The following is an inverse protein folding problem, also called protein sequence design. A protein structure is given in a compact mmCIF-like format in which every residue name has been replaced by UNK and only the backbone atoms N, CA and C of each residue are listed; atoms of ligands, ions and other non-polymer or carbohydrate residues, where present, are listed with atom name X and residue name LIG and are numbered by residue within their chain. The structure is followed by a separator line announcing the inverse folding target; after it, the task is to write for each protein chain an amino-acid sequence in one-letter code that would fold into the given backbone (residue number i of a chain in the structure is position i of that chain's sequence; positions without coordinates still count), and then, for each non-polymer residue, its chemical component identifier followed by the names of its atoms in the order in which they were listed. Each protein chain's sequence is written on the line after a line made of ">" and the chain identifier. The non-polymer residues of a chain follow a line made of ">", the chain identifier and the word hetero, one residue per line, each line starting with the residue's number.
data_IF_932185541724
#
_entry.id   IF_932185541724
#
_cell.length_a   1.000
_cell.length_b   1.000
_cell.length_c   1.000
_cell.angle_alpha   90.00
_cell.angle_beta   90.00
_cell.angle_gamma   90.00
#
_symmetry.space_group_name_H-M   'P 1'
#
loop_
_entity.id
_entity.type
_entity.pdbx_description
1 polymer ?
#
# COMPACT_ATOMS: atom_id res chain seq x y z
N UNK A 1 17.10 -8.11 26.71
CA UNK A 1 15.87 -6.91 25.98
C UNK A 1 16.37 -5.83 25.60
N UNK A 2 16.03 -5.45 24.28
CA UNK A 2 16.42 -4.08 24.22
C UNK A 2 16.04 -3.12 24.90
N UNK A 3 16.45 -2.44 25.78
CA UNK A 3 15.40 -1.86 26.47
C UNK A 3 15.50 -0.09 25.57
N UNK A 4 14.41 0.27 25.17
CA UNK A 4 14.28 1.33 24.01
C UNK A 4 12.89 1.78 24.37
N UNK A 5 12.32 3.19 23.84
CA UNK A 5 10.79 3.71 23.57
C UNK A 5 11.00 4.19 22.64
N UNK A 6 9.33 4.74 22.24
CA UNK A 6 8.64 5.43 21.05
C UNK A 6 8.62 6.85 21.04
N UNK A 7 9.91 7.13 19.68
CA UNK A 7 9.85 8.83 19.81
C UNK A 7 8.67 9.38 20.40
N UNK A 8 8.23 10.64 20.53
CA UNK A 8 6.93 11.45 20.23
C UNK A 8 6.04 11.36 18.96
N UNK A 9 5.01 11.34 19.39
CA UNK A 9 4.03 11.46 17.94
C UNK A 9 4.05 12.62 17.51
N UNK A 10 4.08 12.08 15.87
CA UNK A 10 4.82 13.60 15.27
C UNK A 10 3.37 13.02 14.45
N UNK A 11 2.56 14.17 13.45
CA UNK A 11 1.36 14.19 13.07
C UNK A 11 1.85 15.07 11.16
N UNK A 12 1.34 14.36 10.54
CA UNK A 12 1.03 14.58 8.99
C UNK A 12 -0.07 15.42 8.64
N UNK A 13 -0.94 16.39 7.74
CA UNK A 13 -1.94 16.50 7.55
C UNK A 13 -2.55 15.70 6.43
N UNK A 14 -3.32 14.79 6.47
CA UNK A 14 -3.80 13.90 5.60
C UNK A 14 -5.23 13.42 5.50
N UNK A 15 -6.19 13.69 4.85
CA UNK A 15 -7.69 13.39 4.79
C UNK A 15 -7.89 11.63 4.66
N UNK A 16 -9.18 11.43 5.06
CA UNK A 16 -9.22 10.29 5.17
C UNK A 16 -9.74 9.75 3.39
N UNK A 17 -10.34 10.78 2.85
CA UNK A 17 -10.32 10.49 1.03
C UNK A 17 -8.54 10.49 0.14
N UNK A 18 -7.54 11.43 1.02
CA UNK A 18 -6.35 10.82 0.13
C UNK A 18 -5.47 9.56 1.20
N UNK A 19 -5.99 9.50 2.43
CA UNK A 19 -5.32 8.08 2.73
C UNK A 19 -6.23 7.79 3.84
N UNK A 20 -6.60 6.01 3.85
CA UNK A 20 -7.22 5.24 4.86
C UNK A 20 -6.41 4.69 5.20
N UNK A 21 -5.40 4.64 6.29
CA UNK A 21 -4.56 3.32 6.76
C UNK A 21 -5.42 2.24 7.57
N UNK A 22 -6.67 1.87 7.72
CA UNK A 22 -7.06 0.99 7.92
C UNK A 22 -8.21 -0.14 6.55
N UNK A 23 -8.26 0.98 5.92
CA UNK A 23 -8.52 -0.02 4.41
C UNK A 23 -7.05 -0.56 3.73
N UNK A 24 -6.13 0.36 3.95
CA UNK A 24 -4.66 0.36 2.79
C UNK A 24 -4.35 -0.72 3.14
N UNK A 25 -3.91 -1.39 4.36
CA UNK A 25 -3.24 -1.69 5.34
C UNK A 25 -3.62 -3.24 5.60
N UNK A 26 -4.87 -3.26 5.44
CA UNK A 26 -5.97 -4.39 5.68
C UNK A 26 -6.15 -5.12 3.83
N UNK A 27 -6.12 -4.58 2.70
CA UNK A 27 -6.65 -4.77 1.38
C UNK A 27 -5.62 -5.72 0.94
N UNK A 28 -4.83 -6.08 1.88
CA UNK A 28 -4.35 -7.28 0.98
C UNK A 28 -2.91 -6.73 0.12
N UNK A 29 -2.16 -5.80 -0.20
CA UNK A 29 -1.12 -5.05 -0.74
C UNK A 29 0.04 -5.31 0.37
N UNK A 30 0.17 -5.21 1.61
CA UNK A 30 1.05 -5.32 2.51
C UNK A 30 0.97 -6.40 3.47
N UNK A 31 1.97 -7.21 4.06
CA UNK A 31 1.57 -8.20 4.93
C UNK A 31 1.90 -7.85 6.32
N UNK A 32 2.81 -7.06 6.44
CA UNK A 32 3.53 -6.61 7.62
C UNK A 32 3.17 -6.25 8.71
N UNK A 33 1.97 -5.18 7.91
CA UNK A 33 1.21 -4.26 9.32
C UNK A 33 0.23 -4.89 10.14
N UNK A 34 0.64 -5.04 11.44
CA UNK A 34 -0.75 -5.58 12.72
C UNK A 34 -0.87 -4.29 13.59
N UNK A 35 -2.33 -4.64 13.48
CA UNK A 35 -3.43 -3.59 14.72
C UNK A 35 -2.58 -4.24 15.60
N UNK A 36 -2.01 -3.29 16.97
CA UNK A 36 -2.09 -4.03 18.48
C UNK A 36 -3.73 -3.05 19.01
N UNK A 37 -4.44 -4.22 19.33
CA UNK A 37 -6.23 -3.86 19.77
C UNK A 37 -6.07 -3.09 20.65
N UNK A 38 -5.21 -3.19 21.36
CA UNK A 38 -5.38 -2.13 23.06
C UNK A 38 -4.90 -0.59 22.85
N UNK A 39 -4.32 -0.37 21.59
CA UNK A 39 -4.10 0.79 21.58
C UNK A 39 -4.45 1.43 19.74
N UNK A 40 -5.44 0.46 18.85
CA UNK A 40 -5.42 0.97 17.61
C UNK A 40 -4.44 1.33 16.85
N UNK A 41 -3.24 0.98 17.63
CA UNK A 41 -1.66 1.24 16.37
C UNK A 41 -1.73 0.41 15.15
N UNK A 42 -1.19 0.73 14.25
CA UNK A 42 -0.29 -0.42 13.41
C UNK A 42 0.86 0.07 13.16
N UNK A 43 1.38 -1.57 13.36
CA UNK A 43 3.33 -0.83 13.69
C UNK A 43 3.66 -2.51 12.37
N UNK A 44 5.12 -1.55 12.11
CA UNK A 44 5.33 -2.32 10.79
C UNK A 44 7.12 -2.28 11.10
N UNK A 45 7.74 -3.16 11.14
CA UNK A 45 9.46 -2.60 10.36
C UNK A 45 9.41 -2.01 8.98
N UNK A 46 10.14 -1.10 8.97
CA UNK A 46 9.79 -0.42 7.83
C UNK A 46 11.71 -0.07 7.58
N UNK A 47 12.65 -0.76 6.74
CA UNK A 47 14.14 -0.69 6.20
C UNK A 47 14.85 -0.22 7.93
N UNK A 48 14.78 -1.06 8.80
CA UNK A 48 15.54 -1.26 9.92
C UNK A 48 14.29 -0.57 11.14
N UNK A 49 13.53 0.22 10.90
CA UNK A 49 12.77 0.65 11.77
C UNK A 49 11.55 0.96 12.16
N UNK A 50 11.15 0.30 13.07
CA UNK A 50 9.76 -0.36 14.54
C UNK A 50 9.49 1.22 14.05
N UNK A 51 7.59 1.30 13.29
CA UNK A 51 7.11 2.56 13.20
C UNK A 51 5.84 2.12 13.85
N UNK A 52 5.16 3.06 14.58
CA UNK A 52 3.69 2.67 14.96
C UNK A 52 3.37 4.28 13.99
N UNK A 53 1.96 4.04 14.15
CA UNK A 53 1.10 4.35 13.35
C UNK A 53 -0.14 4.59 13.76
N UNK A 54 -1.23 5.70 14.28
CA UNK A 54 -3.03 6.06 14.01
C UNK A 54 -2.94 7.15 12.93
N UNK A 55 -4.42 7.04 13.32
CA UNK A 55 -4.97 8.07 12.11
C UNK A 55 -6.14 8.48 12.55
N UNK A 56 -6.54 10.12 12.83
CA UNK A 56 -7.94 10.77 12.75
C UNK A 56 -8.37 11.10 11.17
N UNK A 57 -9.48 11.82 10.58
CA UNK A 57 -10.03 12.23 10.02
C UNK A 57 -8.85 12.97 9.11
N UNK A 58 -8.45 13.41 9.58
CA UNK A 58 -7.80 14.83 9.05
C UNK A 58 -6.36 15.01 8.89
N UNK A 59 -5.82 13.78 10.51
CA UNK A 59 -3.81 13.90 10.30
C UNK A 59 -3.57 12.34 10.23
N UNK A 60 -2.85 11.68 9.73
CA UNK A 60 -2.24 10.55 9.99
C UNK A 60 -1.26 10.87 11.31
N UNK A 61 -0.54 10.12 12.19
CA UNK A 61 -0.11 9.82 13.10
C UNK A 61 1.18 8.81 13.38
N UNK A 62 2.35 9.37 13.12
CA UNK A 62 3.46 8.46 13.61
C UNK A 62 4.46 8.74 14.31
N UNK A 63 5.25 7.30 15.03
CA UNK A 63 6.26 7.78 15.92
C UNK A 63 7.37 6.44 15.29
N UNK A 64 8.60 6.26 15.52
CA UNK A 64 9.47 5.55 15.98
C UNK A 64 9.93 5.01 16.84
N UNK A 65 10.04 3.53 16.69
CA UNK A 65 10.67 2.94 17.98
C UNK A 65 12.40 3.41 17.98
N UNK A 66 13.06 3.75 19.23
CA UNK A 66 14.30 4.39 19.46
C UNK A 66 14.85 3.35 20.63
N UNK A 67 16.03 2.35 19.81
CA UNK A 67 16.32 1.73 20.99
C UNK A 67 17.36 2.06 22.16
N UNK A 68 17.69 2.29 23.32
CA UNK A 68 18.34 2.58 23.85
C UNK A 68 19.90 2.65 24.10
N UNK A 69 20.74 2.22 22.95
CA UNK A 69 21.71 1.90 22.06
C UNK A 69 21.62 2.13 20.68
N UNK A 70 22.23 2.63 19.87
CA UNK A 70 22.64 2.65 18.39
C UNK A 70 22.75 1.23 18.42
N UNK A 71 22.13 0.58 17.21
CA UNK A 71 23.38 -0.46 16.83
C UNK A 71 24.49 -0.09 16.53
N UNK A 72 25.61 -1.08 16.84
CA UNK A 72 26.81 -1.55 16.83
C UNK A 72 27.22 -1.70 15.45
N UNK A 73 26.30 -1.85 14.14
CA UNK A 73 26.39 -2.01 12.98
C UNK A 73 25.58 -1.25 12.26
N UNK A 74 25.82 0.35 12.29
CA UNK A 74 25.82 0.98 10.95
C UNK A 74 27.28 1.59 10.46
N UNK A 75 26.97 0.92 9.21
CA UNK A 75 28.07 0.99 8.30
C UNK A 75 27.98 2.11 8.12
N UNK A 76 29.03 3.47 8.32
CA UNK A 76 29.08 4.37 7.86
C UNK A 76 28.93 4.88 5.72
N UNK A 77 28.07 5.88 5.78
CA UNK A 77 28.39 5.88 4.11
C UNK A 77 29.96 5.75 3.87
N UNK A 78 30.09 5.29 2.86
CA UNK A 78 31.52 4.81 2.28
C UNK A 78 31.80 6.54 1.77
N UNK A 79 33.46 6.85 2.31
CA UNK A 79 33.75 8.05 1.71
C UNK A 79 33.84 7.89 0.40
N UNK A 80 33.53 9.29 -0.38
CA UNK A 80 33.59 9.53 -1.89
C UNK A 80 34.55 8.59 -2.76
N UNK A 81 34.66 8.45 -4.03
CA UNK A 81 35.93 7.83 -4.78
C UNK A 81 36.54 8.98 -4.58
N UNK A 82 38.41 8.71 -4.50
CA UNK A 82 39.17 9.64 -4.98
C UNK A 82 39.39 9.88 -6.14
N UNK A 83 39.15 11.62 -5.98
CA UNK A 83 39.21 12.20 -7.54
C UNK A 83 40.42 11.57 -7.91
N UNK A 84 40.58 11.35 -8.92
CA UNK A 84 41.34 11.34 -9.26
C UNK A 84 42.88 12.20 -10.34
N UNK A 85 43.76 12.23 -8.99
CA UNK A 85 44.43 13.34 -9.47
C UNK A 85 45.25 13.56 -11.03
N UNK A 86 44.90 15.14 -11.09
CA UNK A 86 45.37 15.55 -12.17
C UNK A 86 46.40 16.51 -11.65
N UNK A 87 48.29 16.67 -12.22
CA UNK A 87 49.05 16.85 -11.82
C UNK A 87 49.39 18.32 -11.55
N UNK A 88 49.99 19.02 -10.47
CA UNK A 88 50.54 20.21 -10.17
C UNK A 88 51.38 20.47 -9.53
N UNK A 89 52.70 20.49 -8.95
CA UNK A 89 53.69 20.67 -8.81
C UNK A 89 53.96 21.61 -7.05
N UNK A 90 54.86 21.08 -6.19
CA UNK A 90 54.89 21.28 -4.63
C UNK A 90 55.21 22.90 -4.51
N UNK A 91 55.08 23.28 -3.33
CA UNK A 91 55.56 23.79 -2.38
C UNK A 91 54.58 23.92 -0.98
N UNK A 92 55.01 24.03 0.02
CA UNK A 92 54.72 24.58 1.46
C UNK A 92 53.88 23.96 2.87
N UNK A 93 54.11 23.62 3.91
CA UNK A 93 53.36 23.26 4.70
C UNK A 93 52.91 24.50 5.84
N UNK A 94 52.18 24.62 6.66
CA UNK A 94 51.58 25.61 7.66
C UNK A 94 50.38 24.91 8.13
N UNK A 95 50.83 24.55 9.35
CA UNK A 95 50.36 24.83 10.93
C UNK A 95 48.84 24.94 11.03
N UNK A 96 48.39 23.99 11.78
CA UNK A 96 46.71 23.61 12.59
C UNK A 96 46.61 24.53 13.71
N UNK A 97 45.02 25.11 13.65
CA UNK A 97 44.77 25.82 15.22
C UNK A 97 44.05 25.11 16.43
N UNK A 98 43.92 25.30 17.38
CA UNK A 98 43.61 24.72 18.78
C UNK A 98 42.40 24.20 18.57
N UNK A 99 41.69 23.73 19.55
CA UNK A 99 39.92 23.67 19.88
C UNK A 99 39.49 24.56 20.55
N UNK A 100 38.34 24.58 20.37
CA UNK A 100 37.20 25.78 20.77
C UNK A 100 35.64 24.97 21.20
N UNK A 101 35.37 25.39 22.45
CA UNK A 101 34.42 24.52 23.18
C UNK A 101 33.55 24.73 22.15
N UNK A 102 32.35 23.35 21.99
CA UNK A 102 31.20 23.53 21.73
C UNK A 102 30.03 23.97 22.86
N UNK A 103 29.60 24.63 22.64
CA UNK A 103 28.07 25.50 23.03
C UNK A 103 26.96 24.54 22.04
N UNK A 104 26.25 24.30 22.96
CA UNK A 104 25.64 23.44 23.21
C UNK A 104 24.20 24.02 22.03
N UNK A 105 24.30 23.88 20.86
CA UNK A 105 22.91 24.43 19.71
C UNK A 105 21.50 23.91 20.16
N UNK A 106 20.49 24.22 20.23
CA UNK A 106 19.43 23.95 19.74
C UNK A 106 18.90 22.69 18.70
N UNK A 107 18.43 21.42 18.85
CA UNK A 107 17.84 20.61 17.45
C UNK A 107 16.90 21.18 16.63
N UNK A 108 17.36 21.52 15.45
CA UNK A 108 16.09 22.12 14.61
C UNK A 108 15.46 21.02 14.62
N UNK A 109 13.87 21.36 13.90
CA UNK A 109 12.71 20.46 13.75
C UNK A 109 12.96 19.68 12.21
N UNK A 110 14.26 19.70 11.86
CA UNK A 110 14.84 18.85 10.46
C UNK A 110 15.04 17.77 10.70
N UNK A 111 15.05 17.28 11.93
CA UNK A 111 15.53 15.82 11.49
C UNK A 111 14.42 14.97 11.71
N UNK A 112 13.63 15.02 10.21
CA UNK A 112 12.25 13.58 10.25
C UNK A 112 13.13 13.20 9.60
N UNK A 113 13.64 11.58 9.51
CA UNK A 113 14.31 10.58 8.83
C UNK A 113 12.54 9.87 8.36
N UNK A 114 11.29 9.36 9.03
CA UNK A 114 10.25 8.72 9.04
C UNK A 114 9.21 9.52 8.20
N UNK A 115 9.18 11.09 7.96
CA UNK A 115 8.37 11.64 6.93
C UNK A 115 8.62 11.58 5.35
N UNK A 116 9.92 11.37 4.93
CA UNK A 116 10.47 10.91 3.56
C UNK A 116 10.26 9.82 3.85
N UNK A 117 10.19 8.13 4.00
CA UNK A 117 10.14 6.90 4.16
C UNK A 117 8.23 7.09 4.39
N UNK A 118 7.54 7.73 4.58
CA UNK A 118 6.35 7.61 4.98
C UNK A 118 5.85 8.29 3.64
N UNK A 119 6.17 9.19 3.36
CA UNK A 119 5.78 9.98 2.15
C UNK A 119 5.92 9.17 0.97
N UNK A 120 7.09 8.62 0.55
CA UNK A 120 7.13 7.24 -0.47
C UNK A 120 6.60 6.17 -0.48
N UNK A 121 6.29 5.65 0.97
CA UNK A 121 5.62 4.50 0.97
C UNK A 121 4.04 4.52 0.87
N UNK A 122 3.66 5.33 1.45
CA UNK A 122 2.33 5.68 0.90
C UNK A 122 1.88 6.74 0.03
N UNK A 123 3.18 6.78 -0.96
CA UNK A 123 2.97 7.25 -2.12
C UNK A 123 2.07 8.62 -2.40
N UNK A 124 1.88 9.72 -1.20
CA UNK A 124 1.61 10.73 -1.36
C UNK A 124 1.56 11.83 -2.21
N UNK A 125 2.56 11.50 -3.06
CA UNK A 125 2.74 13.40 -3.74
C UNK A 125 1.56 13.04 -4.91
N UNK A 126 1.45 12.09 -4.95
CA UNK A 126 -0.14 11.99 -5.59
C UNK A 126 -1.62 12.45 -5.42
N UNK A 127 -1.95 13.72 -5.91
CA UNK A 127 -3.49 13.76 -5.38
C UNK A 127 -4.95 12.79 -5.90
N UNK A 128 -4.82 11.91 -4.81
CA UNK A 128 -6.00 10.48 -5.12
C UNK A 128 -7.52 10.71 -5.10
N UNK A 129 -7.71 12.27 -4.39
CA UNK A 129 -9.40 12.84 -5.37
C UNK A 129 -9.10 13.30 -6.45
N UNK A 130 -8.03 13.40 -7.24
CA UNK A 130 -8.42 14.23 -8.28
C UNK A 130 -8.32 12.64 -9.74
N UNK A 131 -7.78 11.61 -8.88
CA UNK A 131 -7.47 10.46 -9.33
C UNK A 131 -8.68 9.62 -9.25
N UNK A 132 -9.29 9.64 -8.55
CA UNK A 132 -10.80 9.27 -8.31
C UNK A 132 -11.57 9.48 -9.25
N UNK A 133 -11.94 11.03 -9.38
CA UNK A 133 -12.15 12.18 -10.14
C UNK A 133 -12.41 11.53 -11.30
N UNK A 134 -11.16 11.26 -12.45
CA UNK A 134 -10.96 10.75 -13.00
C UNK A 134 -11.19 9.30 -13.66
N UNK A 135 -10.94 8.06 -12.71
CA UNK A 135 -11.20 7.11 -12.72
C UNK A 135 -13.09 7.21 -13.12
N UNK A 136 -13.54 7.77 -12.17
CA UNK A 136 -14.97 7.95 -11.79
C UNK A 136 -16.01 8.80 -12.93
N UNK A 137 -14.82 9.54 -13.75
CA UNK A 137 -15.18 10.45 -15.12
C UNK A 137 -15.44 8.78 -16.47
N UNK A 138 -14.68 8.28 -16.47
CA UNK A 138 -14.26 7.17 -17.73
C UNK A 138 -14.87 5.92 -16.85
N UNK A 139 -15.54 5.57 -16.04
CA UNK A 139 -16.14 4.34 -15.42
C UNK A 139 -17.14 4.77 -14.44
N UNK A 140 -18.56 3.97 -15.17
CA UNK A 140 -19.71 4.25 -14.28
C UNK A 140 -19.83 3.26 -13.09
N UNK A 141 -18.93 2.13 -13.13
CA UNK A 141 -18.60 0.96 -12.32
C UNK A 141 -18.32 1.09 -11.30
N UNK A 142 -17.17 1.91 -11.52
CA UNK A 142 -16.10 2.62 -10.64
C UNK A 142 -16.71 3.75 -9.66
N UNK A 143 -17.36 4.49 -10.16
CA UNK A 143 -18.10 5.57 -9.74
C UNK A 143 -19.21 5.64 -8.68
N UNK A 144 -19.34 4.12 -9.25
CA UNK A 144 -20.91 3.81 -8.16
C UNK A 144 -20.46 3.42 -7.00
N UNK A 145 -18.92 2.74 -7.04
CA UNK A 145 -18.16 2.23 -5.90
C UNK A 145 -17.71 3.06 -5.09
N UNK A 146 -16.99 3.87 -5.63
CA UNK A 146 -15.83 4.54 -5.18
C UNK A 146 -15.94 5.54 -3.95
N UNK A 147 -17.26 6.23 -3.53
CA UNK A 147 -17.24 6.83 -2.50
C UNK A 147 -17.63 6.22 -1.38
N UNK A 148 -17.65 4.61 -1.33
CA UNK A 148 -17.47 4.26 -0.33
C UNK A 148 -16.36 3.53 0.61
N UNK A 149 -15.42 3.76 -0.30
CA UNK A 149 -13.81 3.36 -1.04
C UNK A 149 -12.79 4.31 -0.97
N UNK A 150 -12.98 5.10 -0.23
CA UNK A 150 -11.62 6.09 -0.51
C UNK A 150 -10.19 6.33 0.30
N UNK A 151 -10.00 6.88 -0.27
CA UNK A 151 -8.04 6.79 0.86
C UNK A 151 -7.73 5.56 0.59
N UNK A 152 -7.79 4.94 -0.59
CA UNK A 152 -7.11 3.31 -0.88
C UNK A 152 -6.18 4.20 -1.61
N UNK A 153 -4.72 3.91 -1.41
CA UNK A 153 -3.62 4.34 -2.19
C UNK A 153 -2.87 2.72 -2.48
N UNK A 154 -1.57 2.93 -3.49
CA UNK A 154 -0.78 2.04 -3.63
C UNK A 154 0.17 2.15 -2.99
N UNK A 155 0.45 1.39 -1.97
CA UNK A 155 1.55 1.36 -1.02
C UNK A 155 2.96 1.03 -2.31
N UNK A 156 3.93 1.90 -1.98
CA UNK A 156 5.48 1.71 -2.58
C UNK A 156 5.77 0.58 -1.31
N UNK A 157 6.23 -0.44 -1.60
CA UNK A 157 6.74 -1.48 -1.24
C UNK A 157 8.22 -1.62 -1.64
N UNK A 158 9.44 -2.05 -0.89
CA UNK A 158 10.57 -2.82 -1.20
C UNK A 158 10.31 -3.60 -2.54
N UNK A 159 11.10 -4.01 -3.35
CA UNK A 159 10.79 -4.59 -4.51
C UNK A 159 10.87 -6.40 -4.07
N UNK A 160 11.92 -6.58 -3.28
CA UNK A 160 12.15 -7.79 -2.73
C UNK A 160 10.94 -8.65 -1.87
N UNK A 161 10.62 -7.47 -1.33
CA UNK A 161 9.52 -7.88 0.12
C UNK A 161 8.58 -8.10 -1.02
N UNK A 162 8.00 -7.32 -1.98
CA UNK A 162 6.81 -7.66 -2.72
C UNK A 162 6.77 -9.03 -3.34
N UNK A 163 8.04 -9.34 -4.49
CA UNK A 163 8.39 -10.29 -4.96
C UNK A 163 7.92 -11.45 -3.80
N UNK A 164 9.11 -11.63 -2.57
CA UNK A 164 8.39 -12.95 -1.56
C UNK A 164 7.13 -12.93 -1.23
N UNK A 165 7.14 -11.87 -0.62
CA UNK A 165 5.31 -12.06 -0.82
C UNK A 165 4.16 -12.35 -1.14
N UNK A 166 4.59 -12.03 -2.24
CA UNK A 166 3.42 -12.30 -3.68
C UNK A 166 3.58 -14.10 -3.76
N UNK A 167 4.68 -14.66 -3.80
CA UNK A 167 5.05 -16.12 -4.37
C UNK A 167 3.89 -16.65 -2.93
N UNK A 168 4.26 -15.79 -1.72
CA UNK A 168 3.07 -16.83 -0.63
C UNK A 168 1.66 -16.45 -0.94
N UNK A 169 1.61 -15.35 -1.78
CA UNK A 169 -0.01 -15.29 -1.63
C UNK A 169 -0.76 -16.09 -2.92
N UNK A 170 0.01 -17.56 -3.52
CA UNK A 170 -0.38 -17.85 -4.63
C UNK A 170 -1.36 -18.91 -4.05
N UNK A 171 -2.75 -18.65 -4.56
CA UNK A 171 -3.51 -20.04 -3.82
C UNK A 171 -3.95 -19.96 -2.34
N UNK A 172 -3.97 -18.43 -1.92
CA UNK A 172 -4.07 -18.46 -0.14
C UNK A 172 -5.09 -17.67 -0.19
N UNK A 173 -4.59 -16.94 1.08
CA UNK A 173 -5.53 -16.13 2.16
C UNK A 173 -5.15 -14.94 2.76
N UNK A 174 -5.67 -13.73 2.84
CA UNK A 174 -4.54 -12.75 3.67
C UNK A 174 -3.92 -13.11 4.60
N UNK A 175 -4.37 -13.37 5.42
CA UNK A 175 -4.59 -13.92 7.16
C UNK A 175 -3.10 -15.00 6.83
N UNK A 176 -3.62 -16.10 6.71
CA UNK A 176 -2.18 -16.85 6.03
C UNK A 176 -1.04 -16.08 5.73
N UNK A 177 -1.24 -15.51 4.83
CA UNK A 177 -0.10 -15.15 4.01
C UNK A 177 0.56 -13.92 5.28
N UNK A 178 0.24 -13.27 5.69
CA UNK A 178 0.46 -12.28 6.82
C UNK A 178 1.13 -13.58 7.81
N UNK A 179 1.13 -14.65 8.47
CA UNK A 179 1.63 -15.38 9.24
C UNK A 179 2.52 -16.12 8.39
N UNK A 180 2.77 -16.40 7.33
CA UNK A 180 3.75 -16.97 6.65
C UNK A 180 5.24 -16.07 6.40
N UNK A 181 4.70 -14.66 5.99
CA UNK A 181 5.53 -13.68 6.24
C UNK A 181 5.96 -13.29 7.34
N UNK A 182 5.47 -13.21 8.40
CA UNK A 182 6.03 -13.23 9.86
C UNK A 182 6.83 -14.27 10.49
N UNK A 183 6.63 -15.48 9.68
CA UNK A 183 7.36 -16.41 10.40
C UNK A 183 8.76 -16.10 9.47
N UNK A 184 9.02 -15.47 7.99
CA UNK A 184 9.83 -15.45 7.28
C UNK A 184 10.80 -14.67 7.78
N UNK A 185 10.29 -13.26 7.99
CA UNK A 185 10.78 -12.25 8.57
C UNK A 185 11.55 -12.61 10.18
N UNK A 186 10.70 -12.86 10.80
CA UNK A 186 11.46 -14.05 12.65
C UNK A 186 12.66 -15.10 12.31
N UNK A 187 13.00 -16.02 11.07
CA UNK A 187 13.86 -16.65 10.84
C UNK A 187 14.80 -16.22 10.23
N UNK A 188 14.63 -15.69 9.45
CA UNK A 188 16.08 -14.52 8.35
C UNK A 188 16.18 -13.39 8.81
N UNK A 189 15.35 -12.72 8.85
CA UNK A 189 15.34 -11.07 9.60
C UNK A 189 16.12 -10.98 10.48
N UNK A 190 16.74 -9.04 9.94
CA UNK A 190 17.57 -8.75 10.89
C UNK A 190 16.58 -8.81 12.44
N UNK A 191 16.68 -8.46 13.53
CA UNK A 191 16.01 -8.52 14.73
C UNK A 191 16.27 -6.59 15.01
N UNK A 192 15.26 -6.25 15.40
CA UNK A 192 15.13 -4.94 15.55
C UNK A 192 14.78 -4.62 16.88
N UNK A 193 13.54 -4.73 17.41
CA UNK A 193 12.87 -4.22 19.23
C UNK A 193 12.32 -5.32 19.55
N UNK A 194 12.09 -5.49 20.59
CA UNK A 194 11.24 -6.46 21.59
C UNK A 194 10.06 -5.41 22.16
N UNK A 195 8.93 -5.19 21.05
CA UNK A 195 7.67 -4.85 21.62
C UNK A 195 6.95 -5.02 22.75
N UNK A 196 6.06 -4.64 23.75
CA UNK A 196 5.16 -5.59 24.48
C UNK A 196 4.97 -6.84 24.43
N UNK A 197 6.64 -7.56 24.48
CA UNK A 197 6.50 -9.17 24.31
C UNK A 197 6.91 -9.83 22.94
N UNK A 198 6.55 -9.20 22.21
CA UNK A 198 6.32 -9.57 20.77
C UNK A 198 8.00 -8.71 19.86
N UNK A 199 8.55 -9.99 19.67
CA UNK A 199 9.80 -9.61 18.71
C UNK A 199 9.67 -8.99 17.28
N UNK A 200 10.27 -8.04 16.73
CA UNK A 200 10.02 -7.36 15.68
C UNK A 200 11.32 -7.62 14.85
N UNK A 201 11.20 -7.79 13.77
CA UNK A 201 12.44 -8.29 12.60
C UNK A 201 12.28 -7.82 11.67
N UNK A 202 13.33 -6.81 10.68
CA UNK A 202 13.02 -7.16 9.49
C UNK A 202 12.97 -7.93 8.30
N UNK A 203 12.23 -7.30 6.80
CA UNK A 203 12.37 -8.29 5.94
C UNK A 203 13.75 -8.65 5.73
N UNK A 204 13.93 -9.88 5.46
CA UNK A 204 15.00 -10.59 5.52
C UNK A 204 15.69 -10.21 3.63
N UNK A 205 16.94 -10.10 3.30
CA UNK A 205 17.75 -9.48 1.96
C UNK A 205 17.64 -10.91 1.73
N UNK A 206 18.00 -11.21 -0.18
CA UNK A 206 18.13 -12.40 -0.57
C UNK A 206 19.08 -12.82 0.10
N UNK A 207 20.26 -12.61 0.12
CA UNK A 207 21.46 -12.68 0.83
C UNK A 207 21.58 -13.80 2.01
N UNK A 208 20.98 -13.28 3.22
CA UNK A 208 20.36 -13.64 4.45
C UNK A 208 19.23 -15.18 4.07
N UNK A 209 18.99 -15.45 2.53
CA UNK A 209 18.34 -16.67 2.81
C UNK A 209 18.99 -17.47 1.65
N UNK A 210 20.27 -17.59 1.17
CA UNK A 210 20.85 -18.35 0.39
C UNK A 210 22.48 -19.31 1.84
N UNK A 211 22.28 -18.70 2.49
CA UNK A 211 23.57 -19.17 3.61
C UNK A 211 25.23 -18.76 3.00
N UNK A 212 26.04 -18.66 3.50
CA UNK A 212 27.45 -18.87 3.20
C UNK A 212 27.71 -19.96 3.01
N UNK A 213 28.09 -20.47 1.71
CA UNK A 213 28.69 -21.51 1.62
C UNK A 213 30.00 -21.46 1.88
N UNK A 214 30.59 -21.06 2.76
CA UNK A 214 32.21 -20.75 3.33
C UNK A 214 32.55 -22.76 3.62
N UNK A 215 33.61 -23.30 3.10
CA UNK A 215 34.69 -24.12 4.09
C UNK A 215 33.86 -25.54 4.37
N UNK A 216 32.83 -26.07 3.95
CA UNK A 216 32.36 -27.37 4.48
C UNK A 216 31.62 -27.47 5.17
N UNK A 217 30.51 -26.72 5.75
CA UNK A 217 29.32 -26.66 6.27
C UNK A 217 28.12 -26.65 5.36
N UNK A 218 27.17 -27.76 5.68
CA UNK A 218 26.29 -27.98 4.75
C UNK A 218 25.52 -26.49 4.70
N UNK A 219 25.17 -25.66 3.45
CA UNK A 219 24.66 -24.21 3.69
C UNK A 219 23.12 -24.58 4.06
N UNK A 220 22.49 -23.35 4.37
CA UNK A 220 21.05 -23.59 5.11
C UNK A 220 20.15 -23.74 4.18
N UNK A 221 19.59 -24.87 4.41
CA UNK A 221 18.45 -25.06 3.38
C UNK A 221 17.06 -24.42 3.77
N UNK A 222 16.98 -23.92 2.92
CA UNK A 222 15.79 -22.70 3.00
C UNK A 222 14.96 -23.56 2.80
N UNK A 223 14.66 -24.43 1.49
CA UNK A 223 13.78 -24.76 1.52
C UNK A 223 13.03 -25.97 2.68
N UNK A 224 13.79 -26.73 2.78
CA UNK A 224 13.08 -27.45 4.56
C UNK A 224 13.10 -26.66 5.76
N UNK A 225 13.80 -25.53 5.76
CA UNK A 225 13.32 -25.18 6.63
C UNK A 225 12.01 -24.02 6.41
N UNK A 226 11.79 -23.58 5.22
CA UNK A 226 10.45 -22.87 5.21
C UNK A 226 9.21 -24.02 5.27
N UNK A 227 9.86 -25.02 4.52
CA UNK A 227 8.96 -26.54 4.76
C UNK A 227 8.09 -26.46 5.78
N UNK A 228 9.28 -26.84 7.15
CA UNK A 228 9.09 -27.00 8.06
C UNK A 228 8.35 -25.75 9.09
N UNK A 229 8.74 -24.51 8.40
CA UNK A 229 7.37 -23.17 9.37
C UNK A 229 6.31 -23.54 8.19
N UNK A 230 5.82 -23.77 7.54
CA UNK A 230 4.24 -24.42 6.68
C UNK A 230 3.70 -23.95 5.37
N UNK A 231 5.00 -23.68 5.02
CA UNK A 231 5.16 -22.78 3.37
C UNK A 231 4.58 -23.68 2.18
N UNK A 232 4.75 -25.06 2.37
CA UNK A 232 3.89 -25.59 1.81
C UNK A 232 5.06 -25.64 0.40
N UNK A 233 4.39 -25.88 -1.25
CA UNK A 233 5.23 -26.30 -2.35
C UNK A 233 5.83 -24.83 -2.62
N UNK A 234 5.69 -23.46 -1.86
CA UNK A 234 6.08 -22.28 -2.62
C UNK A 234 7.45 -21.97 -1.23
N UNK A 235 7.92 -22.85 -0.61
CA UNK A 235 8.57 -23.42 0.07
C UNK A 235 10.32 -23.26 -1.05
N UNK A 236 10.36 -23.87 -2.01
CA UNK A 236 11.23 -24.41 -3.34
C UNK A 236 10.72 -23.07 -3.91
N UNK A 237 9.81 -22.35 -3.78
CA UNK A 237 10.23 -21.07 -5.09
C UNK A 237 10.97 -20.13 -4.56
N UNK A 238 10.56 -19.81 -3.13
CA UNK A 238 11.30 -18.86 -2.34
C UNK A 238 12.51 -18.99 -2.13
N UNK A 239 13.40 -20.32 -2.16
CA UNK A 239 14.37 -20.70 -2.10
C UNK A 239 15.28 -20.77 -3.12
N UNK A 240 14.69 -20.86 -4.05
CA UNK A 240 15.34 -20.36 -6.10
C UNK A 240 15.08 -19.40 -6.44
N UNK A 241 14.03 -18.81 -5.95
CA UNK A 241 14.14 -17.05 -6.12
C UNK A 241 15.39 -16.37 -5.40
N UNK A 242 15.42 -16.83 -4.42
CA UNK A 242 16.81 -16.01 -3.60
C UNK A 242 18.30 -16.37 -3.69
N UNK A 243 18.48 -17.96 -4.57
CA UNK A 243 19.41 -18.12 -5.00
C UNK A 243 19.59 -17.00 -6.21
N UNK A 244 18.63 -17.47 -7.51
CA UNK A 244 18.49 -16.69 -8.44
C UNK A 244 19.18 -15.23 -8.13
N UNK A 245 18.17 -14.53 -7.37
CA UNK A 245 18.39 -12.73 -7.08
C UNK A 245 19.82 -12.62 -6.38
N UNK A 246 20.94 -13.53 -5.54
CA UNK A 246 21.58 -13.28 -4.24
C UNK A 246 23.10 -13.82 -5.22
N UNK A 247 22.76 -14.93 -6.42
CA UNK A 247 24.38 -15.61 -6.98
C UNK A 247 24.25 -15.59 -8.64
N UNK A 248 23.11 -15.17 -8.81
CA UNK A 248 22.93 -15.77 -10.34
C UNK A 248 22.63 -14.74 -11.29
N UNK A 249 21.77 -13.53 -10.88
CA UNK A 249 21.57 -12.04 -11.31
C UNK A 249 22.74 -11.13 -10.86
N UNK A 250 23.10 -10.11 -11.79
CA UNK A 250 23.50 -8.65 -11.17
C UNK A 250 23.18 -8.14 -10.00
N UNK A 251 23.88 -7.37 -9.60
CA UNK A 251 23.28 -5.91 -7.87
C UNK A 251 22.35 -5.58 -8.71
N UNK A 252 21.41 -5.60 -7.93
CA UNK A 252 20.75 -5.02 -7.95
C UNK A 252 19.60 -4.62 -9.08
N UNK A 253 19.39 -6.02 -9.98
CA UNK A 253 18.64 -6.29 -10.97
C UNK A 253 17.53 -5.90 -10.86
N UNK A 254 16.90 -6.25 -9.76
CA UNK A 254 15.30 -6.20 -9.67
C UNK A 254 15.25 -4.64 -8.85
N UNK A 255 15.41 -4.04 -9.02
CA UNK A 255 15.51 -2.54 -8.74
C UNK A 255 15.83 -1.70 -9.91
N UNK A 256 16.59 -2.38 -10.92
CA UNK A 256 16.73 -1.98 -12.13
C UNK A 256 15.38 -1.92 -12.96
N UNK A 257 14.34 -3.30 -12.76
CA UNK A 257 13.11 -2.81 -13.09
C UNK A 257 12.22 -2.28 -12.53
N UNK A 258 12.76 -1.10 -11.44
CA UNK A 258 11.78 -0.14 -11.13
C UNK A 258 11.30 0.58 -12.62
N UNK A 259 9.97 1.56 -12.16
CA UNK A 259 9.50 2.38 -13.15
C UNK A 259 10.68 3.69 -12.52
N UNK A 260 11.52 4.30 -13.80
CA UNK A 260 11.94 5.21 -13.46
C UNK A 260 11.50 6.97 -13.17
N UNK A 261 10.08 7.00 -13.31
CA UNK A 261 9.45 7.64 -12.57
C UNK A 261 8.79 7.87 -11.46
N UNK A 262 9.15 6.50 -10.35
CA UNK A 262 9.06 6.28 -9.27
C UNK A 262 10.23 6.31 -8.17
N UNK A 263 9.87 6.86 -7.41
CA UNK A 263 10.88 7.14 -5.89
C UNK A 263 11.50 5.85 -5.56
N UNK A 264 12.39 5.59 -5.24
CA UNK A 264 12.62 4.38 -4.91
C UNK A 264 12.81 4.75 -3.27
N UNK A 265 12.47 3.41 -2.67
CA UNK A 265 12.27 3.46 -0.80
C UNK A 265 13.94 3.70 -0.28
N UNK A 266 14.03 4.30 0.77
CA UNK A 266 15.29 3.73 1.78
C UNK A 266 16.35 4.66 0.95
N UNK A 267 16.61 5.12 0.10
CA UNK A 267 17.73 5.45 -0.25
C UNK A 267 17.93 7.34 0.13
N UNK A 268 18.32 7.64 1.37
CA UNK A 268 18.39 8.98 1.65
C UNK A 268 19.74 9.55 0.82
N UNK A 269 19.55 9.84 0.00
CA UNK A 269 20.66 10.18 -1.01
C UNK A 269 20.06 10.53 -2.74
N UNK A 270 19.16 9.87 -3.08
CA UNK A 270 18.24 10.24 -4.32
C UNK A 270 16.90 11.11 -3.90
N UNK A 271 17.01 12.27 -3.71
CA UNK A 271 15.99 13.32 -3.38
C UNK A 271 17.31 14.02 -4.19
N UNK A 272 17.24 13.86 -5.72
CA UNK A 272 18.31 14.10 -6.99
C UNK A 272 19.07 13.10 -7.39
N UNK A 273 19.07 12.28 -7.17
CA UNK A 273 20.08 11.25 -7.74
C UNK A 273 19.68 11.87 -9.69
N UNK A 274 20.34 11.41 -10.58
CA UNK A 274 20.17 11.18 -12.19
C UNK A 274 19.63 10.24 -12.08
N UNK A 275 19.45 9.35 -11.07
CA UNK A 275 19.29 7.67 -11.27
C UNK A 275 17.99 7.16 -12.14
N UNK A 276 17.75 7.53 -13.17
CA UNK A 276 16.58 6.97 -13.66
C UNK A 276 16.39 7.65 -15.25
N UNK A 277 17.41 8.22 -15.97
CA UNK A 277 16.99 8.75 -17.56
C UNK A 277 16.69 7.73 -18.57
N UNK A 278 15.96 6.12 -17.45
CA UNK A 278 15.42 5.52 -18.68
C UNK A 278 14.17 5.79 -19.26
N UNK A 279 14.10 5.59 -20.33
CA UNK A 279 12.96 5.82 -20.63
C UNK A 279 11.49 4.91 -20.61
N UNK A 280 10.21 5.40 -19.94
CA UNK A 280 9.54 4.53 -19.55
C UNK A 280 8.78 3.14 -20.77
N UNK A 281 8.67 4.08 -21.70
CA UNK A 281 8.71 3.72 -23.08
C UNK A 281 7.31 4.57 -23.09
N UNK A 282 6.94 4.27 -24.78
CA UNK A 282 5.79 4.72 -25.24
C UNK A 282 4.52 4.28 -24.92
N UNK A 283 3.36 5.01 -24.79
CA UNK A 283 2.39 4.72 -23.74
C UNK A 283 1.18 3.55 -24.89
N UNK A 284 0.88 2.60 -24.81
CA UNK A 284 0.68 1.24 -25.77
C UNK A 284 -0.74 0.93 -24.66
N UNK A 285 -2.09 0.19 -25.35
CA UNK A 285 -2.89 -0.71 -24.12
C UNK A 285 -1.88 -1.44 -23.70
N UNK A 286 -1.60 -2.17 -24.39
CA UNK A 286 -0.79 -3.25 -23.36
C UNK A 286 0.36 -2.86 -22.17
N UNK A 287 0.36 -1.40 -21.99
CA UNK A 287 0.95 -0.67 -21.37
C UNK A 287 2.29 -0.39 -21.39
N UNK A 288 3.06 0.28 -20.96
CA UNK A 288 4.62 0.88 -21.71
C UNK A 288 5.48 -0.48 -21.72
N UNK A 289 6.64 -0.33 -21.86
CA UNK A 289 7.68 -0.97 -22.59
C UNK A 289 8.30 -1.37 -21.56
N UNK A 290 8.33 -0.63 -20.55
CA UNK A 290 9.39 -0.71 -19.48
C UNK A 290 8.70 -1.52 -18.12
N UNK A 291 7.19 -1.29 -18.18
CA UNK A 291 6.52 -2.11 -17.65
C UNK A 291 6.61 -3.88 -18.02
N UNK A 292 6.06 -4.02 -19.51
CA UNK A 292 6.03 -5.37 -19.86
C UNK A 292 7.79 -6.17 -19.37
N UNK A 293 8.82 -5.45 -20.17
CA UNK A 293 10.42 -6.13 -19.69
C UNK A 293 10.23 -6.21 -18.17
N UNK A 294 9.85 -5.56 -16.90
CA UNK A 294 9.58 -5.95 -15.61
C UNK A 294 8.62 -7.19 -15.61
N UNK A 295 7.68 -7.03 -16.07
CA UNK A 295 6.63 -8.20 -16.07
C UNK A 295 7.40 -9.59 -16.51
N UNK A 296 7.42 -9.54 -17.64
CA UNK A 296 8.78 -10.83 -18.73
C UNK A 296 9.77 -11.06 -18.07
N UNK A 297 10.87 -10.13 -17.01
CA UNK A 297 11.48 -10.87 -16.44
C UNK A 297 10.78 -11.31 -14.99
N UNK A 298 10.44 -10.98 -14.12
CA UNK A 298 9.73 -11.59 -13.14
C UNK A 298 8.96 -13.27 -13.57
N UNK A 299 8.53 -13.18 -15.06
CA UNK A 299 8.27 -14.69 -15.07
C UNK A 299 9.28 -15.39 -15.32
N UNK A 300 10.60 -15.05 -15.45
CA UNK A 300 11.57 -16.04 -15.68
C UNK A 300 11.92 -16.71 -13.90
N UNK A 301 11.34 -16.17 -13.05
CA UNK A 301 11.38 -16.64 -12.04
C UNK A 301 10.23 -18.18 -11.54
N UNK A 302 10.76 -19.02 -10.67
CA UNK A 302 9.39 -20.39 -10.96
C UNK A 302 8.55 -19.48 -9.51
N UNK A 303 7.25 -20.15 -9.87
CA UNK A 303 6.45 -19.42 -8.72
C UNK A 303 5.71 -18.48 -9.33
N UNK A 304 6.58 -17.67 -9.96
CA UNK A 304 5.86 -16.08 -10.65
C UNK A 304 5.16 -16.27 -11.68
N UNK A 305 3.61 -16.44 -11.55
CA UNK A 305 2.72 -16.24 -12.66
C UNK A 305 2.18 -14.75 -13.21
N UNK A 306 1.44 -14.35 -14.06
CA UNK A 306 1.08 -13.14 -14.68
C UNK A 306 0.52 -12.43 -13.26
N UNK A 307 -0.43 -12.83 -12.72
CA UNK A 307 -0.26 -12.22 -10.66
C UNK A 307 0.32 -11.90 -10.03
N UNK A 308 1.05 -12.64 -10.27
CA UNK A 308 2.30 -12.40 -8.88
C UNK A 308 3.18 -11.34 -9.47
N UNK A 309 3.64 -11.70 -10.47
CA UNK A 309 4.01 -10.53 -11.28
C UNK A 309 3.66 -8.79 -12.01
N UNK A 310 2.68 -9.10 -11.80
CA UNK A 310 1.57 -7.61 -11.78
C UNK A 310 1.59 -6.96 -10.28
N UNK A 311 1.68 -7.94 -9.39
CA UNK A 311 1.25 -7.38 -7.91
C UNK A 311 2.98 -7.24 -7.88
N UNK A 312 3.78 -7.64 -8.52
CA UNK A 312 5.45 -6.62 -7.84
C UNK A 312 5.34 -5.78 -9.05
N UNK A 313 4.89 -5.51 -10.49
CA UNK A 313 5.09 -4.52 -10.94
C UNK A 313 4.57 -3.41 -10.48
N UNK A 314 2.96 -3.42 -9.73
CA UNK A 314 2.08 -2.29 -9.42
C UNK A 314 2.74 -1.94 -8.02
N UNK A 315 2.96 -2.99 -7.16
CA UNK A 315 3.03 -2.70 -5.50
C UNK A 315 4.24 -2.10 -5.00
N UNK A 316 5.67 -3.39 -5.97
CA UNK A 316 7.05 -2.68 -5.58
C UNK A 316 8.11 -2.02 -6.54
N UNK A 317 7.22 -2.10 -8.06
CA UNK A 317 8.54 -1.53 -8.90
C UNK A 317 8.09 0.00 -9.37
N UNK A 318 6.50 -0.30 -9.07
CA UNK A 318 6.21 1.30 -9.37
C UNK A 318 5.34 1.56 -10.82
N UNK A 319 5.18 0.18 -11.25
CA UNK A 319 3.93 0.50 -12.77
C UNK A 319 3.06 0.56 -12.32
N UNK A 320 2.06 1.61 -12.13
CA UNK A 320 0.59 2.07 -11.90
C UNK A 320 0.13 1.47 -12.50
N UNK A 321 0.26 1.11 -14.16
CA UNK A 321 -0.47 0.60 -15.56
C UNK A 321 -0.64 -0.88 -14.77
N UNK A 322 0.18 -1.60 -14.50
CA UNK A 322 0.23 -3.24 -13.95
C UNK A 322 -1.31 -3.53 -13.13
N UNK A 323 -1.86 -4.36 -13.90
CA UNK A 323 -3.38 -4.97 -13.58
C UNK A 323 -3.29 -6.12 -12.73
N UNK A 324 -2.92 -6.40 -11.61
CA UNK A 324 -2.79 -8.21 -11.30
C UNK A 324 -4.51 -8.40 -11.39
N UNK A 325 -4.67 -9.52 -12.20
CA UNK A 325 -6.30 -10.55 -12.78
C UNK A 325 -5.90 -11.72 -11.86
N UNK A 326 -7.19 -11.41 -10.79
CA UNK A 326 -6.95 -12.67 -9.89
C UNK A 326 -8.65 -13.34 -9.70
N UNK A 327 -9.31 -14.16 -9.37
CA UNK A 327 -10.22 -14.59 -9.20
C UNK A 327 -11.16 -13.67 -8.57
N UNK A 328 -10.91 -12.83 -7.71
CA UNK A 328 -11.53 -11.90 -7.42
C UNK A 328 -11.99 -10.34 -8.53
N UNK A 329 -10.52 -10.06 -9.21
CA UNK A 329 -10.74 -9.36 -10.13
C UNK A 329 -11.67 -9.78 -11.98
N UNK A 330 -11.21 -11.40 -11.94
CA UNK A 330 -12.45 -11.96 -12.81
C UNK A 330 -13.97 -12.23 -12.58
N UNK A 331 -14.02 -11.74 -11.14
CA UNK A 331 -15.79 -11.75 -10.75
C UNK A 331 -15.91 -10.44 -10.96
N UNK A 332 -15.37 -10.00 -10.88
CA UNK A 332 -15.20 -7.89 -10.88
C UNK A 332 -15.62 -7.85 -12.72
N UNK A 333 -14.77 -8.22 -13.10
CA UNK A 333 -14.64 -8.75 -14.58
C UNK A 333 -15.95 -8.91 -15.73
N UNK A 334 -16.55 -10.33 -14.93
CA UNK A 334 -17.40 -10.86 -15.47
C UNK A 334 -18.58 -9.80 -15.17
N UNK A 335 -19.14 -9.84 -14.13
CA UNK A 335 -19.86 -9.62 -12.93
C UNK A 335 -20.29 -7.80 -13.32
N UNK A 336 -19.30 -6.80 -13.94
CA UNK A 336 -19.50 -5.56 -13.41
C UNK A 336 -19.29 -5.12 -15.34
N UNK A 337 -18.03 -5.54 -15.98
CA UNK A 337 -17.62 -5.15 -17.08
C UNK A 337 -18.19 -6.64 -18.24
N UNK A 338 -18.89 -7.51 -17.57
CA UNK A 338 -19.47 -8.42 -18.76
C UNK A 338 -18.68 -9.14 -19.19
N UNK A 339 -16.99 -9.62 -18.96
CA UNK A 339 -16.29 -10.57 -19.68
C UNK A 339 -16.95 -11.56 -19.32
N UNK A 340 -16.54 -12.71 -20.16
CA UNK A 340 -16.64 -14.36 -20.32
C UNK A 340 -18.07 -14.76 -20.25
N UNK A 341 -18.81 -14.08 -20.64
CA UNK A 341 -20.32 -14.39 -21.40
C UNK A 341 -20.14 -15.65 -22.80
N UNK A 342 -20.40 -16.78 -22.28
CA UNK A 342 -20.57 -17.74 -23.26
C UNK A 342 -19.13 -18.92 -22.52
N UNK A 343 -18.63 -19.78 -23.77
CA UNK A 343 -18.31 -21.61 -23.43
C UNK A 343 -16.78 -21.07 -22.78
N UNK A 344 -16.35 -19.86 -22.34
CA UNK A 344 -15.11 -19.84 -21.61
C UNK A 344 -15.54 -19.20 -20.01
N UNK A 345 -15.19 -20.15 -19.24
CA UNK A 345 -15.70 -20.00 -17.85
C UNK A 345 -14.12 -19.60 -17.41
N UNK A 346 -13.82 -20.47 -17.51
CA UNK A 346 -11.77 -20.07 -16.61
C UNK A 346 -10.74 -18.98 -17.31
N UNK A 347 -10.29 -18.36 -16.36
CA UNK A 347 -9.38 -17.71 -16.52
C UNK A 347 -8.22 -18.09 -17.32
N UNK A 348 -7.96 -17.63 -19.02
CA UNK A 348 -6.74 -18.06 -19.47
C UNK A 348 -5.76 -16.92 -19.93
N UNK A 349 -4.70 -16.94 -20.60
CA UNK A 349 -4.06 -15.70 -20.98
C UNK A 349 -4.53 -14.83 -21.67
N UNK A 350 -5.27 -15.31 -22.77
CA UNK A 350 -6.20 -14.31 -23.63
C UNK A 350 -6.93 -13.43 -22.46
N UNK A 351 -7.60 -14.26 -21.86
CA UNK A 351 -8.58 -13.30 -21.45
C UNK A 351 -8.15 -12.51 -19.93
N UNK A 352 -6.84 -13.35 -19.57
CA UNK A 352 -6.29 -12.33 -18.45
C UNK A 352 -5.60 -10.91 -19.21
N UNK A 353 -4.70 -11.14 -20.44
CA UNK A 353 -4.33 -9.65 -20.88
C UNK A 353 -5.47 -8.98 -21.35
N UNK A 354 -6.78 -9.82 -22.14
CA UNK A 354 -7.89 -9.20 -22.58
C UNK A 354 -8.43 -7.65 -21.29
N UNK A 355 -8.44 -8.19 -20.13
CA UNK A 355 -9.27 -7.64 -19.02
C UNK A 355 -8.33 -6.62 -18.64
N UNK A 356 -6.74 -6.90 -18.15
CA UNK A 356 -5.99 -6.13 -17.86
C UNK A 356 -5.62 -4.51 -19.34
N UNK A 357 -5.82 -5.37 -20.42
CA UNK A 357 -5.70 -4.21 -21.48
C UNK A 357 -7.26 -3.34 -21.20
N UNK A 358 -8.65 -3.97 -20.38
CA UNK A 358 -9.01 -3.19 -20.59
C UNK A 358 -9.44 -1.88 -19.63
N UNK A 359 -9.01 -2.44 -18.41
CA UNK A 359 -8.54 -1.53 -17.10
C UNK A 359 -7.77 -0.39 -17.53
N UNK A 360 -6.48 -1.19 -18.33
CA UNK A 360 -5.47 0.56 -18.79
C UNK A 360 -6.05 1.40 -19.64
N UNK A 361 -7.29 0.76 -20.73
CA UNK A 361 -7.66 2.00 -21.69
C UNK A 361 -8.81 3.06 -20.98
N UNK A 362 -9.33 2.34 -19.73
CA UNK A 362 -10.52 3.08 -18.68
C UNK A 362 -10.02 3.88 -17.95
N UNK A 363 -8.52 3.61 -17.68
CA UNK A 363 -7.84 4.30 -16.25
C UNK A 363 -6.19 4.86 -16.50
N UNK A 364 -5.98 4.04 -17.64
CA UNK A 364 -4.67 4.95 -18.16
C UNK A 364 -3.89 4.88 -17.08
N UNK A 365 -2.68 5.51 -16.80
CA UNK A 365 -1.25 5.04 -16.06
C UNK A 365 -1.31 4.91 -15.09
N UNK A 366 -2.64 4.81 -13.89
CA UNK A 366 -2.77 4.81 -12.83
C UNK A 366 -3.91 3.07 -12.52
N UNK A 367 -4.35 2.19 -13.38
CA UNK A 367 -5.15 1.59 -13.71
C UNK A 367 -5.24 0.57 -12.84
N UNK A 368 -4.23 0.48 -12.00
CA UNK A 368 -3.72 -0.75 -11.09
C UNK A 368 -4.06 -0.32 -9.94
N UNK A 369 -4.26 1.26 -9.83
CA UNK A 369 -4.97 2.15 -8.46
C UNK A 369 -6.46 1.58 -8.59
N UNK A 370 -6.58 2.12 -9.15
CA UNK A 370 -8.59 1.88 -9.71
C UNK A 370 -8.87 0.66 -9.59
N UNK A 371 -7.93 -0.44 -10.02
CA UNK A 371 -8.07 -1.65 -10.18
C UNK A 371 -8.24 -1.98 -8.21
N UNK A 372 -7.58 -1.78 -7.28
CA UNK A 372 -7.20 -1.88 -6.27
C UNK A 372 -8.54 -1.41 -5.64
N UNK A 373 -9.06 -0.47 -5.75
CA UNK A 373 -10.19 0.00 -4.89
C UNK A 373 -11.63 -0.81 -5.17
N UNK A 374 -11.85 -1.48 -6.54
CA UNK A 374 -12.82 -2.73 -6.38
C UNK A 374 -12.55 -3.88 -6.15
N UNK A 375 -11.27 -4.03 -6.01
CA UNK A 375 -10.65 -5.54 -5.24
C UNK A 375 -11.10 -5.24 -3.88
N UNK A 376 -10.50 -4.17 -3.54
CA UNK A 376 -11.12 -4.40 -1.75
C UNK A 376 -12.60 -4.03 -0.99
N UNK A 377 -13.38 -3.17 -2.75
CA UNK A 377 -14.51 -3.59 -2.40
C UNK A 377 -15.42 -4.63 -2.40
N UNK A 378 -14.76 -5.60 -3.23
CA UNK A 378 -14.97 -7.06 -3.44
C UNK A 378 -14.88 -8.02 -2.22
N UNK A 379 -13.77 -7.55 -1.32
CA UNK A 379 -13.23 -8.57 -0.28
C UNK A 379 -14.37 -8.42 1.19
N UNK A 380 -14.53 -9.49 1.76
CA UNK A 380 -15.65 -9.99 2.40
C UNK A 380 -15.40 -9.04 3.78
N UNK A 381 -14.19 -8.85 4.19
CA UNK A 381 -13.65 -8.01 4.96
C UNK A 381 -14.11 -6.54 5.39
N UNK A 382 -14.60 -6.04 4.12
CA UNK A 382 -15.30 -4.47 3.61
C UNK A 382 -16.98 -4.99 3.15
N UNK A 383 -17.19 -6.24 3.48
CA UNK A 383 -18.82 -5.69 2.89
C UNK A 383 -19.84 -5.40 3.55
N UNK A 384 -19.62 -5.20 4.75
CA UNK A 384 -20.36 -4.25 5.50
C UNK A 384 -20.94 -2.77 5.33
N UNK A 385 -19.90 -2.25 4.08
CA UNK A 385 -19.23 -1.21 4.44
C UNK A 385 -20.30 -1.24 2.83
N UNK A 386 -20.76 -2.06 2.09
CA UNK A 386 -21.83 -2.09 0.83
C UNK A 386 -23.02 -2.35 1.35
N UNK A 387 -23.44 -3.23 2.82
CA UNK A 387 -24.57 -3.12 3.62
C UNK A 387 -25.24 -1.81 3.62
N UNK A 388 -24.58 -0.50 4.90
CA UNK A 388 -24.78 0.19 5.54
C UNK A 388 -25.56 1.32 4.77
N UNK A 389 -25.40 1.29 3.67
CA UNK A 389 -25.93 2.01 2.57
C UNK A 389 -27.56 1.63 1.78
N UNK A 390 -27.44 0.26 2.15
CA UNK A 390 -29.05 -0.31 1.40
C UNK A 390 -29.76 -0.15 2.75
N UNK A 391 -29.57 -0.09 3.91
CA UNK A 391 -30.13 0.25 4.82
C UNK A 391 -30.47 2.24 5.08
N UNK A 392 -31.65 2.49 4.97
CA UNK A 392 -32.40 4.01 4.62
C UNK A 392 -31.82 5.15 4.16
N UNK A 393 -32.30 4.75 2.44
CA UNK A 393 -32.26 6.34 2.09
C UNK A 393 -33.76 6.41 2.04
N UNK A 394 -34.30 7.55 3.12
CA UNK A 394 -35.70 8.38 3.15
C UNK A 394 -35.35 9.58 2.63
N UNK A 395 -36.08 9.53 1.29
CA UNK A 395 -36.52 10.90 0.56
C UNK A 395 -37.83 11.59 0.99
N UNK A 396 -37.89 12.43 1.61
CA UNK A 396 -38.66 13.40 2.27
C UNK A 396 -39.01 15.10 1.04
N UNK A 397 -40.03 14.87 0.26
CA UNK A 397 -39.93 15.85 -0.33
C UNK A 397 -41.28 16.76 -0.01
N UNK A 398 -40.82 18.17 0.18
CA UNK A 398 -42.13 19.16 0.80
C UNK A 398 -42.16 19.78 -0.26
N UNK A 399 -43.31 19.93 -0.52
CA UNK A 399 -43.78 20.80 -1.51
C UNK A 399 -44.18 22.09 -0.75
N UNK A 400 -44.38 23.71 -0.62
CA UNK A 400 -45.10 24.32 -0.85
C UNK A 400 -45.19 25.41 -1.25
N UNK A 401 -46.88 25.69 -1.28
CA UNK A 401 -47.55 26.55 -2.52
C UNK A 401 -47.34 27.67 -1.70
N UNK A 402 -47.00 28.98 -2.07
CA UNK A 402 -47.18 30.22 -1.78
C UNK A 402 -48.58 30.42 -2.26
N UNK A 403 -49.08 30.76 -1.10
CA UNK A 403 -50.53 31.76 -1.42
C UNK A 403 -49.85 33.07 -1.27
N UNK A 404 -49.77 33.66 -2.51
CA UNK A 404 -49.51 35.35 -2.92
C UNK A 404 -48.82 35.62 -4.30
N UNK A 405 -49.46 35.35 -4.95
CA UNK A 405 -49.49 36.31 -6.51
C UNK A 405 -47.87 36.34 -6.99
N UNK A 406 -46.69 35.36 -7.27
CA UNK A 406 -45.77 35.37 -8.73
C UNK A 406 -45.59 34.17 -8.87
N UNK A 407 -46.09 33.13 -10.33
CA UNK A 407 -46.01 32.16 -10.63
C UNK A 407 -44.64 31.74 -10.65
N UNK A 408 -44.09 30.47 -9.26
CA UNK A 408 -42.95 29.92 -9.16
C UNK A 408 -43.11 28.71 -8.26
N UNK A 409 -43.20 27.46 -8.27
CA UNK A 409 -43.44 26.12 -7.57
C UNK A 409 -41.79 25.75 -7.28
N UNK A 410 -41.43 26.45 -5.62
CA UNK A 410 -40.66 26.00 -4.72
C UNK A 410 -40.65 24.27 -4.21
N UNK A 411 -39.59 23.40 -5.05
CA UNK A 411 -39.38 22.29 -4.48
C UNK A 411 -37.93 22.28 -3.66
N UNK A 412 -38.07 22.13 -2.33
CA UNK A 412 -36.97 21.42 -1.56
C UNK A 412 -37.17 19.81 -1.25
N UNK A 413 -35.84 19.39 -1.61
CA UNK A 413 -35.28 17.65 -1.68
C UNK A 413 -34.72 17.76 -0.68
N UNK A 414 -34.94 17.70 0.72
CA UNK A 414 -33.82 17.05 1.70
C UNK A 414 -33.42 15.84 1.48
N UNK A 415 -31.99 15.36 0.95
CA UNK A 415 -31.48 13.99 1.50
C UNK A 415 -30.43 13.67 2.50
N UNK A 416 -30.96 13.27 3.55
CA UNK A 416 -30.35 13.07 4.61
C UNK A 416 -29.36 11.73 4.51
N UNK A 417 -28.00 11.76 4.41
CA UNK A 417 -27.18 10.63 4.55
C UNK A 417 -26.70 10.70 5.76
N UNK A 418 -26.94 9.20 6.18
CA UNK A 418 -26.27 9.14 7.67
C UNK A 418 -25.28 7.97 7.40
N UNK A 419 -24.15 8.25 7.84
CA UNK A 419 -23.11 7.50 7.30
C UNK A 419 -22.66 6.63 8.63
N UNK A 420 -22.94 5.27 9.01
CA UNK A 420 -22.73 4.75 10.45
C UNK A 420 -21.13 4.35 10.47
N UNK A 421 -20.56 4.04 11.30
CA UNK A 421 -19.08 4.15 11.57
C UNK A 421 -19.09 2.82 12.90
N UNK A 422 -19.07 1.78 12.25
CA UNK A 422 -19.22 0.71 13.55
C UNK A 422 -17.87 1.00 14.47
N UNK A 423 -18.05 0.99 15.49
CA UNK A 423 -17.37 0.46 16.74
C UNK A 423 -17.34 -0.59 17.10
N UNK A 424 -16.20 -1.29 16.79
CA UNK A 424 -16.21 -2.69 17.08
C UNK A 424 -15.94 -3.11 18.06
N UNK A 425 -16.49 -4.35 18.80
CA UNK A 425 -16.44 -4.70 20.08
C UNK A 425 -15.43 -5.96 20.27
N UNK A 426 -14.74 -5.86 20.86
CA UNK A 426 -13.68 -7.05 21.02
C UNK A 426 -14.01 -8.24 21.01
N UNK A 427 -12.94 -9.34 20.50
CA UNK A 427 -13.61 -10.85 20.21
C UNK A 427 -12.77 -11.34 21.09
N UNK A 428 -13.61 -12.06 22.31
CA UNK A 428 -13.16 -12.78 23.08
C UNK A 428 -13.10 -14.76 22.34
N UNK A 429 -12.14 -14.97 22.84
CA UNK A 429 -11.96 -16.64 22.68
C UNK A 429 -12.68 -17.17 23.68
N UNK A 430 -13.64 -18.24 23.56
CA UNK A 430 -13.68 -19.25 24.30
C UNK A 430 -15.20 -19.92 23.76
N UNK A 431 -15.30 -21.29 23.28
CA UNK A 431 -16.58 -21.58 23.19
C UNK A 431 -17.22 -22.05 24.51
N UNK A 432 -18.56 -21.57 24.89
CA UNK A 432 -19.35 -21.84 25.59
C UNK A 432 -20.89 -21.83 25.00
N UNK A 433 -21.71 -22.38 24.60
CA UNK A 433 -22.90 -21.74 24.03
C UNK A 433 -24.12 -21.80 25.66
N UNK A 434 -24.61 -20.58 25.39
CA UNK A 434 -25.49 -19.84 26.57
C UNK A 434 -26.70 -19.15 25.38
N UNK A 435 -27.83 -19.19 25.99
CA UNK A 435 -28.70 -18.41 24.97
C UNK A 435 -29.41 -17.21 25.58
N UNK A 436 -29.34 -16.40 25.16
CA UNK A 436 -31.10 -15.23 25.12
C UNK A 436 -30.25 -14.09 26.13
N UNK A 437 -30.48 -12.92 25.16
CA UNK A 437 -31.67 -11.94 25.59
C UNK A 437 -30.72 -10.56 26.04
N UNK A 438 -31.42 -9.43 25.06
CA UNK A 438 -31.33 -7.83 24.83
C UNK A 438 -30.03 -7.18 24.21
N UNK A 439 -30.56 -6.30 23.27
CA UNK A 439 -29.50 -6.21 21.91
C UNK A 439 -29.91 -4.48 22.04
N UNK A 440 -29.24 -3.65 23.15
CA UNK A 440 -28.92 -2.48 22.15
C UNK A 440 -27.54 -1.70 22.62
N UNK A 441 -27.03 -1.70 20.88
CA UNK A 441 -25.92 -1.50 20.47
C UNK A 441 -25.74 0.24 19.90
N UNK A 442 -24.91 0.61 20.84
CA UNK A 442 -24.63 2.30 21.25
C UNK A 442 -23.77 2.70 19.52
N UNK A 443 -24.66 3.22 18.61
CA UNK A 443 -23.91 3.75 17.23
C UNK A 443 -23.62 5.44 17.49
N UNK A 444 -22.38 5.78 17.12
CA UNK A 444 -22.16 7.07 17.27
C UNK A 444 -22.63 7.30 15.31
N UNK A 445 -23.30 8.47 15.51
CA UNK A 445 -24.44 9.10 13.84
C UNK A 445 -23.61 10.04 13.97
N UNK A 446 -23.25 10.00 12.66
CA UNK A 446 -22.50 11.45 12.49
C UNK A 446 -23.68 11.63 10.99
N UNK A 447 -24.48 12.84 11.55
CA UNK A 447 -25.71 13.21 10.28
C UNK A 447 -24.60 14.42 9.53
N UNK A 448 -25.02 13.79 7.91
CA UNK A 448 -24.78 14.77 6.95
C UNK A 448 -25.94 15.21 6.10
N UNK A 449 -26.19 16.47 6.24
CA UNK A 449 -27.53 16.97 5.21
C UNK A 449 -26.40 17.85 4.07
N UNK A 450 -27.35 17.24 3.27
CA UNK A 450 -27.33 18.54 2.00
C UNK A 450 -28.82 18.78 1.76
N UNK A 451 -28.93 19.71 1.45
CA UNK A 451 -30.71 20.65 1.23
C UNK A 451 -30.22 20.91 -0.02
N UNK A 452 -31.00 20.67 -1.23
CA UNK A 452 -30.90 21.25 -2.39
C UNK A 452 -32.42 22.20 -2.80
N UNK A 453 -32.55 23.03 -2.90
CA UNK A 453 -33.67 24.18 -3.45
C UNK A 453 -33.99 24.03 -4.73
N UNK A 454 -35.12 23.28 -5.69
CA UNK A 454 -35.28 24.12 -6.98
C UNK A 454 -36.38 24.57 -7.25
N UNK A 455 -36.43 26.01 -7.70
CA UNK A 455 -37.84 26.48 -8.20
C UNK A 455 -37.53 26.27 -9.76
N UNK A 456 -39.18 25.74 -10.04
CA UNK A 456 -39.76 25.47 -11.55
C UNK A 456 -40.75 26.62 -11.66
N UNK A 457 -40.04 27.78 -12.96
CA UNK A 457 -41.16 28.42 -12.94
C UNK A 457 -42.09 27.84 -14.32
N UNK A 458 -43.83 28.12 -14.28
CA UNK A 458 -43.92 27.57 -14.88
C UNK A 458 -44.28 27.78 -16.84
N UNK A 459 -44.86 26.66 -17.53
CA UNK A 459 -44.44 27.01 -18.83
C UNK A 459 -45.53 27.96 -19.65
N UNK A 460 -46.43 28.92 -18.61
CA UNK A 460 -47.07 29.78 -19.59
C UNK A 460 -46.69 31.33 -20.10
N UNK A 461 -45.43 31.66 -19.75
CA UNK A 461 -45.16 32.97 -20.00
C UNK A 461 -43.78 33.06 -21.55
N UNK A 462 -43.91 31.92 -22.19
CA UNK A 462 -43.04 31.95 -23.05
C UNK A 462 -43.45 32.59 -24.43
N UNK A 463 -44.90 32.98 -24.32
CA UNK A 463 -45.50 33.61 -25.55
C UNK A 463 -46.18 35.25 -24.81
N UNK A 464 -45.59 36.01 -24.73
CA UNK A 464 -45.80 37.49 -25.40
C UNK A 464 -45.23 38.50 -25.76
#
# INVERSE_FOLDING_TARGET
>A
MTVGAFSEWRKLPVSLSELCINTTLRCGQSFRWHNVPDSDEWRCVLHGRLLSLKQDPTHLYYRTYLPSHPPQNTISPPPPPPKTAAAIPPTQQKASPPPTDHISTPTNDDDDPILPLLTAYFNLPANLTTLYEGWSQHDANFRRKAPQFTGIRILRQDAWEALIAFICSSNNNIARISQMVEKLCRRYGAFVATVDGRAYHDFPGPEAMVGDADDGEEGVDVEATLRGLGFGYRAKYIGQTARIVALEREEGWLEGLRNPESVALGYAGSLGGEGGSGDAGEWKEEGREGYRLAHAKLLELQGVGPKVADCVCLMGLGWGEAVPVDTHVWQIAQRDYKFGKGSHKSLNKVLYDAVGNHFRRLWGKEAGWAQSVLFTANLRTFSDRLAATSSKVGVKVEVKDEEGGNDGVEVKTEVTTATAIPLKRAASEDGVKVKAEDDTDTHAVLQASQTTTTRRMSKRLRKR
#
